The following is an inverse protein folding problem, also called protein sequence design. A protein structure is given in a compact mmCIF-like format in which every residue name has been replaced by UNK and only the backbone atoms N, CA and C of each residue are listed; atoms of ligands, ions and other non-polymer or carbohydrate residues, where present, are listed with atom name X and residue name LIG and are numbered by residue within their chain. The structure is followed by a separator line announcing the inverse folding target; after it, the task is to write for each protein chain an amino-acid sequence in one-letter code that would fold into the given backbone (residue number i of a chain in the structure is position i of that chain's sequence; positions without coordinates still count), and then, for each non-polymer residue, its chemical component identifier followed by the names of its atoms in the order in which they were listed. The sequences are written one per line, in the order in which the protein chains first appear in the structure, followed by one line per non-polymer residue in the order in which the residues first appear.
data_IF_055040870850
#
_entry.id   IF_055040870850
#
_cell.length_a   1.000
_cell.length_b   1.000
_cell.length_c   1.000
_cell.angle_alpha   90.00
_cell.angle_beta   90.00
_cell.angle_gamma   90.00
#
_symmetry.space_group_name_H-M   'P 1'
#
loop_
_entity.id
_entity.type
_entity.pdbx_description
1 polymer ?
#
# COMPACT_ATOMS: atom_id res chain seq x y z
N UNK A 1 20.13 -22.40 -4.59
CA UNK A 1 19.52 -21.81 -4.33
C UNK A 1 20.28 -20.05 -4.03
N UNK A 2 19.26 -18.97 -5.03
CA UNK A 2 19.84 -17.67 -5.35
C UNK A 2 18.75 -16.98 -3.75
N UNK A 3 19.67 -16.68 -2.35
CA UNK A 3 18.82 -15.55 -1.95
C UNK A 3 18.78 -14.20 -1.68
N UNK A 4 18.48 -13.64 -1.15
CA UNK A 4 19.16 -12.14 -1.22
C UNK A 4 19.13 -11.77 0.68
N UNK A 5 20.46 -10.95 0.52
CA UNK A 5 20.78 -10.19 1.63
C UNK A 5 20.68 -9.07 2.38
N UNK A 6 19.64 -8.38 3.43
CA UNK A 6 19.67 -7.24 3.83
C UNK A 6 20.60 -6.70 5.06
N UNK A 7 21.27 -6.10 4.74
CA UNK A 7 22.31 -5.65 5.61
C UNK A 7 22.03 -4.13 5.87
N UNK A 8 21.94 -3.42 7.47
CA UNK A 8 21.91 -2.60 8.01
C UNK A 8 23.36 -1.80 8.79
N UNK A 9 23.64 -0.60 7.72
CA UNK A 9 25.06 -0.04 8.39
C UNK A 9 24.22 1.33 9.48
N UNK A 10 23.72 1.11 10.52
CA UNK A 10 23.60 2.48 11.35
C UNK A 10 24.39 3.82 11.31
N UNK A 11 25.53 3.44 11.41
CA UNK A 11 27.10 4.28 11.83
C UNK A 11 27.35 4.98 10.33
N UNK A 12 26.60 4.90 9.45
CA UNK A 12 26.96 5.05 7.87
C UNK A 12 26.40 6.88 7.44
N UNK A 13 27.48 7.41 7.56
CA UNK A 13 27.44 9.47 7.06
C UNK A 13 27.14 9.30 6.16
N UNK A 14 26.76 8.65 4.91
CA UNK A 14 26.34 9.35 3.68
C UNK A 14 25.31 10.50 3.65
N UNK A 15 24.60 10.30 4.73
CA UNK A 15 23.54 11.48 4.61
C UNK A 15 23.68 12.41 6.15
N UNK A 16 24.28 12.23 6.91
CA UNK A 16 24.73 12.76 8.07
C UNK A 16 25.31 12.17 8.72
N UNK A 17 26.11 12.32 10.10
CA UNK A 17 26.76 12.15 10.95
C UNK A 17 25.89 10.81 11.50
N UNK A 18 26.22 9.74 11.37
CA UNK A 18 25.27 8.63 12.17
C UNK A 18 24.12 8.17 11.65
N UNK A 19 24.00 8.91 10.59
CA UNK A 19 22.59 9.06 10.29
C UNK A 19 22.38 7.82 9.41
N UNK A 20 23.19 6.41 9.29
CA UNK A 20 22.55 5.21 8.89
C UNK A 20 22.12 4.80 7.59
N UNK A 21 22.65 3.44 6.86
CA UNK A 21 22.37 3.28 5.57
C UNK A 21 21.71 1.80 5.65
N UNK A 22 21.24 1.30 4.81
CA UNK A 22 20.85 -0.01 4.37
C UNK A 22 21.04 -0.91 2.81
N UNK A 23 21.28 -1.74 2.57
CA UNK A 23 22.28 -1.90 1.51
C UNK A 23 21.19 -3.87 1.12
N UNK A 24 21.20 -3.72 0.48
CA UNK A 24 20.67 -5.44 -0.90
C UNK A 24 21.61 -5.93 -1.48
N UNK A 25 22.09 -7.29 -1.26
CA UNK A 25 23.27 -8.26 -1.72
C UNK A 25 22.16 -9.37 -2.33
N UNK A 26 22.53 -9.72 -3.63
CA UNK A 26 22.58 -11.01 -3.65
C UNK A 26 23.42 -12.22 -2.84
N UNK A 27 22.73 -13.28 -2.60
CA UNK A 27 23.38 -13.74 -1.78
C UNK A 27 24.37 -14.95 -2.41
N UNK A 28 23.89 -15.04 -4.03
CA UNK A 28 24.86 -15.67 -4.49
C UNK A 28 26.36 -15.78 -5.25
N UNK A 29 25.78 -13.88 -5.67
CA UNK A 29 27.18 -13.38 -6.93
C UNK A 29 27.62 -12.18 -5.87
N UNK A 30 27.18 -11.90 -4.43
CA UNK A 30 27.34 -10.76 -4.02
C UNK A 30 27.22 -9.52 -4.46
N UNK A 31 26.15 -9.58 -5.22
CA UNK A 31 26.23 -8.40 -6.20
C UNK A 31 25.52 -7.28 -5.37
N UNK A 32 25.30 -6.12 -5.55
CA UNK A 32 24.15 -4.91 -4.85
C UNK A 32 23.42 -4.96 -5.56
N UNK A 33 22.15 -5.17 -4.90
CA UNK A 33 20.74 -5.26 -5.65
C UNK A 33 20.01 -3.79 -5.13
N UNK A 34 20.07 -3.26 -4.26
CA UNK A 34 19.94 -2.01 -3.83
C UNK A 34 20.57 -1.54 -2.50
N UNK A 35 20.38 -0.31 -2.55
CA UNK A 35 20.53 0.97 -1.37
C UNK A 35 19.18 1.21 -0.94
N UNK A 36 19.18 1.33 0.44
CA UNK A 36 17.99 1.65 0.85
C UNK A 36 18.43 3.04 1.97
N UNK A 37 18.16 4.58 1.49
CA UNK A 37 18.63 5.51 2.09
C UNK A 37 17.67 6.51 2.91
N UNK A 38 17.68 7.01 4.27
CA UNK A 38 16.58 7.88 4.99
C UNK A 38 16.38 8.36 4.42
N UNK A 39 14.90 8.80 3.72
CA UNK A 39 14.53 10.43 3.13
C UNK A 39 14.64 11.61 3.67
N UNK A 40 15.38 11.68 5.12
CA UNK A 40 15.14 12.87 6.36
C UNK A 40 16.54 12.31 6.85
N UNK A 41 17.27 12.32 6.38
CA UNK A 41 18.92 11.71 7.50
C UNK A 41 18.82 12.86 8.38
N UNK A 42 18.79 12.84 9.50
CA UNK A 42 19.44 13.50 10.77
C UNK A 42 20.58 12.93 11.66
N UNK A 43 21.62 13.57 12.39
CA UNK A 43 22.74 13.08 13.15
C UNK A 43 22.32 12.09 13.49
N UNK A 44 22.63 10.69 14.33
CA UNK A 44 22.25 9.87 15.17
C UNK A 44 20.93 9.02 14.99
N UNK A 45 20.32 9.44 13.33
CA UNK A 45 19.02 8.87 13.07
C UNK A 45 19.15 7.55 12.97
N UNK A 46 20.34 6.62 12.84
CA UNK A 46 20.92 5.16 12.88
C UNK A 46 19.86 4.20 12.25
N UNK A 47 20.01 5.29 11.23
CA UNK A 47 18.46 3.84 9.78
C UNK A 47 19.53 3.01 9.44
N UNK A 48 18.93 1.76 10.10
CA UNK A 48 19.30 0.40 9.46
C UNK A 48 19.61 -0.23 10.57
N UNK A 49 19.58 0.11 11.64
CA UNK A 49 19.52 -0.09 13.21
C UNK A 49 18.68 -1.38 13.71
N UNK A 50 17.49 -2.06 12.92
CA UNK A 50 17.28 -3.27 12.63
C UNK A 50 16.50 -3.17 11.44
N UNK A 51 16.85 -4.64 10.96
CA UNK A 51 16.07 -5.00 9.32
C UNK A 51 15.20 -5.83 9.59
N UNK A 52 14.31 -5.73 8.58
CA UNK A 52 13.49 -6.98 8.07
C UNK A 52 13.05 -7.12 7.07
N UNK A 53 12.76 -8.44 6.12
CA UNK A 53 12.69 -8.54 4.92
C UNK A 53 11.21 -10.00 4.47
N UNK A 54 10.74 -9.80 4.07
CA UNK A 54 9.87 -11.16 3.99
C UNK A 54 8.47 -10.64 2.59
N UNK A 55 9.32 -11.67 1.66
CA UNK A 55 8.20 -11.59 0.40
C UNK A 55 8.48 -10.49 -0.30
N UNK A 56 7.77 -9.29 -0.72
CA UNK A 56 7.99 -8.31 -1.56
C UNK A 56 8.45 -6.80 -0.84
N UNK A 57 8.64 -7.31 0.93
CA UNK A 57 8.45 -5.73 1.66
C UNK A 57 10.20 -6.29 2.67
N UNK A 58 10.39 -4.76 2.66
CA UNK A 58 11.78 -4.47 3.39
C UNK A 58 11.18 -3.59 4.16
N UNK A 59 11.46 -3.65 6.04
CA UNK A 59 11.34 -2.70 6.61
C UNK A 59 12.37 -2.43 8.02
N UNK A 60 12.86 -1.64 7.76
CA UNK A 60 14.17 -0.75 8.36
C UNK A 60 13.82 0.16 9.20
N UNK A 61 14.37 -0.09 10.43
CA UNK A 61 14.21 0.67 11.71
C UNK A 61 15.04 1.83 11.83
N UNK A 62 14.89 3.13 12.44
CA UNK A 62 15.77 4.00 12.74
C UNK A 62 15.13 4.65 13.79
N UNK A 63 15.95 3.98 15.01
CA UNK A 63 15.40 3.62 16.60
C UNK A 63 15.77 5.31 17.21
N UNK A 64 16.43 6.32 16.86
CA UNK A 64 16.80 7.32 17.03
C UNK A 64 16.80 8.58 16.16
N UNK A 65 15.25 8.52 15.50
CA UNK A 65 14.43 8.76 14.52
C UNK A 65 13.56 10.14 15.15
N UNK A 66 14.23 11.69 15.02
CA UNK A 66 13.77 12.82 15.68
C UNK A 66 12.40 13.36 14.99
N UNK A 67 12.08 12.87 14.10
CA UNK A 67 10.96 13.61 12.56
C UNK A 67 9.72 13.56 13.62
N UNK A 68 9.18 12.93 14.35
CA UNK A 68 7.91 13.41 14.60
C UNK A 68 7.90 13.90 16.11
N UNK A 69 8.98 13.45 16.88
CA UNK A 69 9.71 13.94 18.30
C UNK A 69 10.70 13.57 18.90
N UNK A 70 11.64 13.72 19.44
CA UNK A 70 12.88 13.30 20.05
C UNK A 70 12.85 11.82 20.17
N UNK A 71 13.94 11.15 19.52
CA UNK A 71 13.96 9.79 19.77
C UNK A 71 12.71 9.27 20.09
N UNK A 72 11.92 9.14 18.92
CA UNK A 72 10.79 8.90 18.97
C UNK A 72 10.83 7.39 18.35
N UNK A 73 11.89 7.08 17.43
CA UNK A 73 12.01 6.17 16.52
C UNK A 73 10.50 6.38 15.14
N UNK A 74 11.56 5.89 14.07
CA UNK A 74 10.76 5.63 13.00
C UNK A 74 11.27 3.97 12.23
N UNK A 75 10.02 3.70 11.40
CA UNK A 75 10.33 2.69 10.67
C UNK A 75 9.93 2.74 9.42
N UNK A 76 10.92 2.40 8.40
CA UNK A 76 11.00 3.01 7.05
C UNK A 76 10.53 2.10 6.34
N UNK A 77 9.40 1.50 5.27
CA UNK A 77 9.03 0.42 4.58
C UNK A 77 9.31 0.44 2.82
N UNK A 78 9.87 -0.42 2.44
CA UNK A 78 9.91 -0.62 1.10
C UNK A 78 9.19 -1.71 0.45
N UNK A 79 8.58 -1.08 -0.68
CA UNK A 79 7.53 -2.34 -1.14
C UNK A 79 8.86 -2.68 -2.00
N UNK A 80 7.55 -3.90 -3.31
CA UNK A 80 8.23 -4.29 -4.08
C UNK A 80 9.85 -4.93 -4.45
N UNK A 81 10.26 -5.56 -3.54
CA UNK A 81 11.63 -6.02 -2.92
C UNK A 81 11.02 -7.33 -3.05
N UNK A 82 11.88 -7.72 -4.48
CA UNK A 82 11.08 -9.44 -4.79
C UNK A 82 12.19 -10.50 -3.70
N UNK A 83 11.69 -11.03 -2.94
CA UNK A 83 13.32 -12.07 -2.48
C UNK A 83 12.28 -13.48 -2.39
N UNK A 84 13.48 -14.38 -3.11
CA UNK A 84 14.85 -14.02 -3.80
C UNK A 84 14.30 -13.56 -5.74
N UNK A 85 15.15 -12.44 -6.02
CA UNK A 85 15.26 -12.74 -7.31
C UNK A 85 14.57 -13.18 -8.12
N UNK A 86 13.97 -13.17 -9.33
CA UNK A 86 13.17 -14.01 -10.22
C UNK A 86 14.70 -14.57 -10.81
N UNK A 87 14.81 -15.69 -11.28
CA UNK A 87 16.05 -16.34 -11.82
C UNK A 87 16.19 -15.71 -13.18
N UNK A 88 17.09 -15.75 -13.74
CA UNK A 88 17.50 -14.53 -15.20
C UNK A 88 16.38 -15.72 -16.18
N UNK A 89 15.63 -14.77 -16.86
CA UNK A 89 15.29 -15.26 -17.81
C UNK A 89 16.09 -15.35 -18.90
N UNK A 90 16.24 -16.89 -19.26
CA UNK A 90 17.09 -17.07 -20.60
C UNK A 90 16.29 -16.52 -21.70
N UNK A 91 16.39 -15.52 -22.15
CA UNK A 91 15.78 -15.15 -23.37
C UNK A 91 15.93 -15.66 -24.63
N UNK A 92 15.86 -16.91 -24.73
CA UNK A 92 15.63 -18.42 -26.22
C UNK A 92 15.12 -17.35 -27.23
N UNK A 93 15.76 -16.87 -28.00
CA UNK A 93 15.71 -16.22 -28.83
C UNK A 93 15.78 -17.23 -30.03
N UNK A 94 14.37 -17.57 -30.31
CA UNK A 94 14.55 -18.52 -31.62
C UNK A 94 14.11 -18.11 -32.66
N UNK A 95 15.42 -18.23 -33.38
CA UNK A 95 15.52 -17.36 -34.76
C UNK A 95 14.79 -18.68 -35.92
N UNK A 96 13.43 -18.36 -36.23
CA UNK A 96 13.01 -19.86 -37.08
C UNK A 96 13.60 -19.17 -38.45
N UNK A 97 14.27 -19.80 -39.12
CA UNK A 97 14.97 -20.01 -40.28
C UNK A 97 13.94 -20.25 -41.65
N UNK A 98 13.07 -19.58 -42.17
CA UNK A 98 11.96 -20.08 -43.25
C UNK A 98 12.98 -20.41 -44.88
N UNK A 99 12.97 -21.50 -44.60
CA UNK A 99 13.71 -21.61 -46.08
C UNK A 99 12.57 -21.86 -47.34
N UNK A 100 13.17 -20.76 -47.83
CA UNK A 100 12.99 -20.29 -49.21
C UNK A 100 13.25 -21.72 -50.78
N UNK A 101 12.46 -22.47 -51.01
CA UNK A 101 12.89 -23.21 -52.07
C UNK A 101 12.24 -22.42 -53.56
N UNK A 102 13.44 -22.19 -54.20
CA UNK A 102 12.96 -21.68 -55.70
C UNK A 102 13.66 -22.56 -56.16
N UNK A 103 12.76 -22.91 -57.86
CA UNK A 103 13.22 -24.05 -58.36
C UNK A 103 14.55 -23.30 -59.52
N UNK A 104 15.06 -24.17 -59.99
CA UNK A 104 15.62 -23.85 -61.72
C UNK A 104 15.06 -23.56 -62.94
N UNK A 105 14.71 -22.45 -62.87
CA UNK A 105 14.60 -22.31 -65.13
C UNK A 105 15.58 -21.60 -65.22
N UNK A 106 16.06 -22.43 -66.78
CA UNK A 106 17.49 -21.69 -67.49
C UNK A 106 16.43 -20.84 -68.69
N UNK A 107 17.55 -19.56 -68.66
CA UNK A 107 17.67 -18.76 -70.03
C UNK A 107 17.65 -17.31 -69.55
N UNK A 108 18.66 -16.48 -69.62
CA UNK A 108 19.48 -15.18 -69.60
C UNK A 108 18.17 -14.02 -69.94
N UNK A 109 18.63 -13.31 -68.98
CA UNK A 109 18.89 -11.71 -69.03
C UNK A 109 18.66 -11.12 -67.89
N UNK A 110 20.08 -10.35 -67.38
CA UNK A 110 20.69 -9.41 -66.35
C UNK A 110 19.64 -8.15 -66.24
N UNK A 111 19.12 -7.85 -65.63
CA UNK A 111 18.64 -6.49 -64.62
C UNK A 111 18.76 -6.67 -63.39
N UNK A 112 19.35 -5.90 -62.70
CA UNK A 112 19.00 -5.10 -61.35
C UNK A 112 18.51 -4.18 -61.19
N UNK A 113 17.60 -3.51 -60.81
CA UNK A 113 17.07 -2.54 -59.98
C UNK A 113 16.06 -2.94 -59.01
N UNK A 114 16.52 -2.15 -57.78
CA UNK A 114 15.97 -2.34 -56.38
C UNK A 114 15.01 -1.29 -56.61
N UNK A 115 13.87 -1.57 -56.63
CA UNK A 115 12.39 -0.32 -56.05
C UNK A 115 11.99 -0.71 -54.89
N UNK A 116 12.26 0.32 -54.01
CA UNK A 116 11.89 0.75 -52.83
C UNK A 116 10.17 0.01 -52.35
N UNK A 117 10.63 -0.54 -50.89
CA UNK A 117 9.37 -0.69 -50.64
C UNK A 117 8.94 0.45 -49.61
N UNK A 118 8.01 1.20 -49.69
CA UNK A 118 7.27 2.08 -48.98
C UNK A 118 6.77 1.77 -48.07
N UNK A 119 7.70 1.91 -46.82
CA UNK A 119 7.13 1.71 -45.30
C UNK A 119 6.09 2.17 -44.90
N UNK A 120 5.20 2.28 -44.62
CA UNK A 120 4.30 3.24 -44.03
C UNK A 120 4.26 2.77 -42.36
N UNK A 121 4.99 3.56 -41.45
CA UNK A 121 4.85 3.21 -39.95
C UNK A 121 3.78 4.38 -39.10
N UNK A 122 2.95 3.19 -38.59
CA UNK A 122 1.79 4.13 -37.77
C UNK A 122 2.64 3.34 -36.67
N UNK A 123 2.86 3.86 -35.96
CA UNK A 123 3.12 3.93 -34.28
C UNK A 123 1.71 3.98 -33.52
N UNK A 124 1.71 2.43 -33.53
CA UNK A 124 0.63 2.64 -31.83
C UNK A 124 1.52 3.15 -30.67
N UNK A 125 1.06 4.18 -29.82
CA UNK A 125 1.79 4.00 -28.94
C UNK A 125 1.70 2.59 -27.94
N UNK A 126 2.60 2.37 -27.23
CA UNK A 126 2.54 0.96 -26.30
C UNK A 126 1.13 0.68 -25.46
N UNK A 127 0.90 -0.63 -25.99
CA UNK A 127 0.13 -0.79 -24.86
C UNK A 127 0.63 -0.26 -23.58
N UNK A 128 -0.32 0.43 -23.20
CA UNK A 128 -0.43 0.65 -21.38
C UNK A 128 -0.45 -0.59 -20.75
N UNK A 129 0.38 -1.14 -19.83
CA UNK A 129 0.75 -2.77 -19.56
C UNK A 129 1.65 -2.32 -18.57
N UNK A 130 1.79 -0.82 -17.55
CA UNK A 130 2.56 -0.97 -16.62
C UNK A 130 2.20 -0.88 -15.01
N UNK A 131 0.56 -0.54 -15.50
CA UNK A 131 -0.23 -0.07 -13.82
C UNK A 131 -0.77 -0.97 -12.96
N UNK A 132 -1.33 -2.37 -13.73
CA UNK A 132 -2.67 -2.97 -13.29
C UNK A 132 -2.09 -3.66 -11.49
N UNK A 133 -0.70 -4.03 -11.41
CA UNK A 133 -0.43 -4.51 -10.26
C UNK A 133 0.27 -3.84 -9.22
N UNK A 134 0.36 -2.10 -9.32
CA UNK A 134 1.17 -1.20 -8.23
C UNK A 134 0.62 -0.32 -8.12
N UNK A 135 -0.45 0.03 -8.58
CA UNK A 135 -1.43 0.74 -8.35
C UNK A 135 -2.05 0.91 -7.09
N UNK A 136 -2.72 -0.11 -6.26
CA UNK A 136 -3.42 -0.54 -5.50
C UNK A 136 -2.73 0.02 -3.96
N UNK A 137 -3.20 0.57 -3.32
CA UNK A 137 -2.49 1.39 -1.94
C UNK A 137 -2.93 0.36 -0.77
N UNK A 138 -3.77 -0.71 -0.98
CA UNK A 138 -4.36 -1.42 0.19
C UNK A 138 -5.32 -0.54 0.67
N UNK A 139 -6.09 0.11 0.23
CA UNK A 139 -6.94 1.21 1.25
C UNK A 139 -8.05 0.78 0.70
N UNK A 140 -9.03 -0.02 0.98
CA UNK A 140 -10.28 -0.53 0.48
C UNK A 140 -11.02 0.76 0.30
N UNK A 141 -11.11 1.76 0.62
CA UNK A 141 -11.83 2.78 0.47
C UNK A 141 -11.29 4.05 -0.28
N UNK A 142 -10.46 3.57 -1.43
CA UNK A 142 -9.69 4.35 -2.23
C UNK A 142 -10.31 3.62 -3.61
N UNK A 143 -10.07 4.30 -4.66
CA UNK A 143 -10.49 3.94 -6.31
C UNK A 143 -9.48 4.39 -6.43
N UNK A 144 -8.45 3.01 -6.63
CA UNK A 144 -7.40 3.27 -7.41
C UNK A 144 -7.30 2.89 -8.88
N UNK A 145 -6.75 3.77 -9.47
CA UNK A 145 -7.23 4.64 -11.35
C UNK A 145 -5.43 4.92 -12.05
N UNK A 146 -5.62 4.24 -12.79
CA UNK A 146 -4.16 3.99 -13.51
C UNK A 146 -4.45 4.88 -14.88
N UNK A 147 -3.76 5.74 -15.00
CA UNK A 147 -4.12 6.41 -16.18
C UNK A 147 -2.42 7.06 -16.46
N UNK A 148 -2.40 7.51 -18.26
CA UNK A 148 -0.79 7.86 -18.84
C UNK A 148 0.05 8.68 -17.81
N UNK A 149 -0.85 9.40 -16.55
CA UNK A 149 0.26 10.20 -15.83
C UNK A 149 0.10 9.69 -14.26
N UNK A 150 0.06 8.43 -14.52
CA UNK A 150 0.35 7.14 -12.80
C UNK A 150 -0.96 6.74 -12.12
N UNK A 151 -0.12 6.47 -11.29
CA UNK A 151 -1.79 5.75 -10.42
C UNK A 151 -2.20 7.40 -9.48
N UNK A 152 -3.71 7.05 -9.41
CA UNK A 152 -4.03 8.04 -8.50
C UNK A 152 -5.31 7.31 -8.12
N UNK A 153 -4.92 7.61 -6.23
CA UNK A 153 -5.89 6.86 -5.21
C UNK A 153 -6.96 7.71 -4.84
N UNK A 154 -8.10 7.68 -5.36
CA UNK A 154 -9.38 8.69 -5.61
C UNK A 154 -10.15 8.70 -4.24
N UNK A 155 -10.31 8.87 -3.00
CA UNK A 155 -10.98 9.02 -2.09
C UNK A 155 -12.09 8.96 -2.27
N UNK A 156 -13.35 7.99 -2.30
CA UNK A 156 -15.00 8.92 -1.81
C UNK A 156 -14.82 9.37 -1.23
N UNK A 157 -15.98 10.69 -1.42
CA UNK A 157 -15.89 11.83 -0.70
C UNK A 157 -17.99 11.08 0.00
N UNK A 158 -18.52 11.50 0.98
CA UNK A 158 -19.57 11.77 1.93
C UNK A 158 -19.89 10.51 2.33
N UNK A 159 -20.93 9.99 2.36
CA UNK A 159 -21.70 8.75 2.77
C UNK A 159 -20.76 7.40 2.58
N UNK A 160 -20.77 7.39 1.25
CA UNK A 160 -19.91 6.08 0.49
C UNK A 160 -18.21 5.89 1.39
N UNK A 161 -17.58 6.98 1.72
CA UNK A 161 -16.68 7.07 1.82
C UNK A 161 -16.73 6.33 3.46
N UNK A 162 -17.15 7.25 4.49
CA UNK A 162 -17.45 6.86 5.81
C UNK A 162 -18.49 5.34 6.20
N UNK A 163 -18.74 4.94 5.31
CA UNK A 163 -19.23 3.47 5.05
C UNK A 163 -18.24 2.68 4.60
N UNK A 164 -17.38 3.31 4.24
CA UNK A 164 -16.24 2.36 3.35
C UNK A 164 -15.40 1.76 4.55
N UNK A 165 -14.88 2.97 5.85
CA UNK A 165 -14.14 3.18 6.71
C UNK A 165 -14.89 2.44 7.85
N UNK A 166 -16.20 2.22 8.06
CA UNK A 166 -16.41 1.59 9.01
C UNK A 166 -16.98 -0.11 8.71
N UNK A 167 -16.70 -0.27 6.96
CA UNK A 167 -16.17 -2.13 6.69
C UNK A 167 -15.05 -2.41 7.15
N UNK A 168 -14.13 -1.52 6.90
CA UNK A 168 -13.21 -2.05 7.08
C UNK A 168 -12.73 -2.13 8.58
N UNK A 169 -13.24 -0.96 9.37
CA UNK A 169 -12.94 -1.20 10.88
C UNK A 169 -13.80 -2.56 11.30
N UNK A 170 -14.77 -2.78 10.79
CA UNK A 170 -15.83 -4.44 11.09
C UNK A 170 -14.80 -5.10 10.91
N UNK A 171 -14.17 -5.73 9.20
CA UNK A 171 -12.98 -6.33 8.95
C UNK A 171 -12.55 -6.25 9.86
N UNK A 172 -11.44 -5.23 10.58
CA UNK A 172 -10.10 -5.74 11.58
C UNK A 172 -10.82 -6.13 12.72
N UNK A 173 -11.77 -5.91 13.22
CA UNK A 173 -12.40 -6.10 14.63
C UNK A 173 -12.71 -7.66 14.87
N UNK A 174 -12.93 -8.20 13.15
CA UNK A 174 -13.95 -10.04 13.35
C UNK A 174 -12.25 -10.36 12.83
N UNK A 175 -11.00 -9.60 12.31
CA UNK A 175 -9.88 -10.26 12.63
C UNK A 175 -8.88 -10.63 13.35
N UNK A 176 -9.58 -9.76 14.43
CA UNK A 176 -8.55 -10.10 15.62
C UNK A 176 -9.16 -10.63 16.85
N UNK A 177 -8.23 -11.79 17.36
CA UNK A 177 -8.24 -12.48 18.59
C UNK A 177 -9.54 -12.09 19.81
N UNK A 178 -10.72 -12.15 19.72
CA UNK A 178 -11.48 -11.81 21.05
C UNK A 178 -10.77 -11.59 21.95
N UNK A 179 -9.39 -12.13 22.72
CA UNK A 179 -8.55 -12.21 23.48
C UNK A 179 -8.15 -10.83 23.74
N UNK A 180 -7.46 -10.12 22.60
CA UNK A 180 -7.14 -9.17 22.16
C UNK A 180 -7.79 -7.74 22.63
N UNK A 181 -8.99 -8.49 22.43
CA UNK A 181 -10.47 -7.21 22.49
C UNK A 181 -10.58 -7.11 23.92
N UNK A 182 -10.37 -7.72 24.90
CA UNK A 182 -10.50 -8.40 26.33
C UNK A 182 -11.89 -8.67 26.54
N UNK A 183 -11.88 -10.20 25.71
CA UNK A 183 -12.91 -11.37 25.81
C UNK A 183 -13.73 -11.05 25.02
N UNK A 184 -14.85 -12.19 24.81
CA UNK A 184 -15.99 -12.28 24.31
C UNK A 184 -16.90 -10.89 24.60
N UNK A 185 -17.73 -10.72 25.85
CA UNK A 185 -18.48 -9.72 25.45
C UNK A 185 -18.39 -8.56 25.30
N UNK A 186 -16.68 -7.92 25.45
CA UNK A 186 -16.01 -6.71 24.57
C UNK A 186 -16.41 -6.95 23.68
N UNK A 187 -15.43 -7.70 22.80
CA UNK A 187 -15.33 -7.67 21.22
C UNK A 187 -16.75 -7.79 20.86
N UNK A 188 -17.96 -8.10 21.45
CA UNK A 188 -19.06 -8.22 20.85
C UNK A 188 -20.08 -7.31 21.14
N UNK A 189 -19.29 -6.12 22.28
CA UNK A 189 -20.17 -4.84 21.98
C UNK A 189 -19.15 -3.90 21.12
N UNK A 190 -17.94 -4.11 20.97
CA UNK A 190 -17.15 -3.09 20.04
C UNK A 190 -17.77 -3.37 18.75
N UNK A 191 -18.03 -4.50 18.26
CA UNK A 191 -18.47 -5.08 17.30
C UNK A 191 -20.10 -4.39 16.80
N UNK A 192 -21.14 -4.95 17.80
CA UNK A 192 -22.40 -4.32 18.04
C UNK A 192 -22.37 -2.70 17.86
N UNK A 193 -21.67 -1.91 18.17
CA UNK A 193 -21.24 -0.48 17.97
C UNK A 193 -21.20 0.06 16.68
N UNK A 194 -19.86 -0.83 15.85
CA UNK A 194 -19.24 -0.14 14.65
C UNK A 194 -20.72 -1.08 13.41
N UNK A 195 -21.35 -2.23 13.95
CA UNK A 195 -22.32 -2.23 12.93
C UNK A 195 -23.90 -1.24 12.98
N UNK A 196 -24.06 -0.74 14.58
CA UNK A 196 -25.00 -0.05 14.39
C UNK A 196 -24.59 1.70 14.00
N UNK A 197 -23.43 1.59 13.93
CA UNK A 197 -22.86 2.89 13.38
C UNK A 197 -22.93 2.85 12.00
N UNK A 198 -22.48 1.76 11.29
CA UNK A 198 -22.69 1.78 9.95
C UNK A 198 -23.97 2.05 9.16
N UNK A 199 -25.42 1.25 10.20
CA UNK A 199 -26.92 1.16 9.98
C UNK A 199 -27.34 2.59 9.96
N UNK A 200 -26.86 3.57 11.10
CA UNK A 200 -27.13 4.45 11.35
C UNK A 200 -26.70 5.65 10.16
N UNK A 201 -25.62 5.62 9.72
CA UNK A 201 -24.74 6.27 8.47
C UNK A 201 -25.62 5.94 7.41
N UNK A 202 -25.66 4.91 7.00
CA UNK A 202 -26.56 3.93 6.04
C UNK A 202 -28.05 4.38 5.72
N UNK A 203 -28.95 4.66 6.91
CA UNK A 203 -30.12 5.44 6.81
C UNK A 203 -30.20 6.41 6.71
N UNK A 204 -29.13 7.08 6.96
CA UNK A 204 -29.12 8.14 6.90
C UNK A 204 -28.85 9.21 5.29
N UNK A 205 -28.17 8.25 4.64
CA UNK A 205 -27.74 8.46 3.16
C UNK A 205 -29.42 8.54 2.51
N UNK A 206 -30.18 7.64 2.69
CA UNK A 206 -31.67 7.44 2.16
C UNK A 206 -32.60 8.23 3.13
N UNK A 207 -31.79 9.07 3.85
CA UNK A 207 -33.34 10.14 4.73
C UNK A 207 -32.53 11.70 4.14
N UNK A 208 -33.67 12.65 4.34
CA UNK A 208 -33.62 14.12 4.20
C UNK A 208 -33.66 14.96 5.18
N UNK A 209 -32.85 15.99 5.43
CA UNK A 209 -32.42 17.07 6.31
C UNK A 209 -32.71 16.64 7.64
N UNK A 210 -33.64 16.98 8.05
CA UNK A 210 -33.29 17.05 9.80
C UNK A 210 -33.10 15.80 10.29
N UNK A 211 -33.93 14.80 9.52
CA UNK A 211 -34.10 13.26 9.80
C UNK A 211 -32.53 12.33 9.68
N UNK A 212 -32.09 12.57 8.52
CA UNK A 212 -30.58 12.36 8.46
C UNK A 212 -29.31 13.01 9.68
N UNK A 213 -29.63 14.09 9.60
CA UNK A 213 -28.81 15.17 10.76
C UNK A 213 -28.81 14.41 12.03
N UNK A 214 -29.88 13.83 12.55
CA UNK A 214 -30.16 13.27 13.69
C UNK A 214 -29.60 12.38 13.43
N UNK A 215 -29.84 11.28 12.65
CA UNK A 215 -28.95 10.27 12.50
C UNK A 215 -27.76 10.28 12.34
N UNK A 216 -27.11 10.87 12.39
CA UNK A 216 -25.55 11.36 11.69
C UNK A 216 -25.13 11.54 13.24
N UNK A 217 -25.61 12.75 14.16
CA UNK A 217 -25.28 12.25 15.29
C UNK A 217 -25.21 11.46 16.12
N UNK A 218 -26.46 10.61 15.97
CA UNK A 218 -26.61 9.46 16.92
C UNK A 218 -25.33 8.35 16.59
N UNK A 219 -25.06 8.35 15.27
CA UNK A 219 -23.68 7.66 14.59
C UNK A 219 -22.67 8.01 15.17
N UNK A 220 -22.44 9.29 15.60
CA UNK A 220 -20.93 10.58 15.69
C UNK A 220 -20.78 9.69 17.84
N UNK A 221 -22.40 9.83 18.49
CA UNK A 221 -22.06 9.19 19.44
C UNK A 221 -21.95 7.94 20.18
N UNK A 222 -22.52 6.87 18.93
CA UNK A 222 -22.26 5.42 19.23
C UNK A 222 -20.70 5.36 18.70
N UNK A 223 -19.71 6.10 17.80
CA UNK A 223 -18.84 5.74 17.67
C UNK A 223 -17.38 6.39 18.65
N UNK A 224 -17.81 7.40 19.47
CA UNK A 224 -17.24 8.53 20.91
C UNK A 224 -17.38 7.25 21.97
N UNK A 225 -18.76 6.42 21.94
CA UNK A 225 -18.44 5.71 22.99
C UNK A 225 -17.62 4.20 22.71
N UNK A 226 -17.82 3.81 21.78
CA UNK A 226 -16.95 2.85 21.08
C UNK A 226 -14.92 3.06 21.20
N UNK A 227 -14.82 4.31 20.97
CA UNK A 227 -13.82 4.64 21.54
C UNK A 227 -13.30 4.87 23.00
N UNK A 228 -14.16 5.32 23.34
CA UNK A 228 -13.82 5.56 25.11
C UNK A 228 -14.15 4.29 25.85
N UNK A 229 -14.68 3.17 25.46
CA UNK A 229 -14.71 1.93 25.92
C UNK A 229 -13.00 1.10 24.97
N UNK A 230 -12.47 1.38 24.23
CA UNK A 230 -11.55 1.04 23.74
C UNK A 230 -10.24 1.48 24.46
N UNK A 231 -10.24 2.73 24.75
CA UNK A 231 -9.27 3.60 25.75
C UNK A 231 -8.75 3.02 26.83
N UNK A 232 -10.49 3.01 27.98
CA UNK A 232 -10.65 2.29 28.95
C UNK A 232 -10.04 0.81 28.76
N UNK A 233 -10.46 -0.03 28.15
CA UNK A 233 -10.09 -1.42 27.99
C UNK A 233 -8.48 -0.86 27.62
N UNK A 234 -7.77 -0.55 26.96
CA UNK A 234 -6.46 -0.05 27.10
C UNK A 234 -5.33 -0.04 28.35
N UNK A 235 -5.99 1.56 28.61
CA UNK A 235 -5.39 1.11 30.54
C UNK A 235 -5.81 0.63 31.45
N UNK A 236 -6.80 -0.08 31.64
CA UNK A 236 -7.00 -1.65 32.27
C UNK A 236 -6.28 -2.88 31.85
N UNK A 237 -5.66 -2.55 30.59
CA UNK A 237 -4.63 -3.82 30.75
C UNK A 237 -5.51 -5.24 29.64
N UNK A 238 -7.26 -4.74 29.33
CA UNK A 238 -7.67 -5.70 29.16
C UNK A 238 -7.95 -5.87 27.65
N UNK A 239 -7.54 -4.95 26.65
CA UNK A 239 -6.85 -4.63 25.48
C UNK A 239 -5.19 -4.41 24.88
N UNK A 240 -4.91 -5.53 23.94
CA UNK A 240 -3.80 -5.13 23.66
C UNK A 240 -3.33 -3.67 23.31
N UNK A 241 -1.98 -3.01 23.55
CA UNK A 241 -2.03 -1.29 23.22
C UNK A 241 -2.01 -1.26 21.54
N UNK A 242 -0.90 -2.15 20.72
CA UNK A 242 -1.02 -2.43 19.31
C UNK A 242 -2.43 -2.27 18.91
N UNK A 243 -3.26 -3.35 19.13
CA UNK A 243 -4.84 -4.10 19.19
C UNK A 243 -5.49 -2.48 19.07
N UNK A 244 -5.35 -1.88 19.99
CA UNK A 244 -5.74 -0.53 20.67
C UNK A 244 -5.60 0.24 19.68
N UNK A 245 -4.58 0.97 19.12
CA UNK A 245 -4.19 2.11 18.49
C UNK A 245 -4.32 1.53 17.19
N UNK A 246 -4.55 0.25 16.46
CA UNK A 246 -5.11 0.24 14.65
C UNK A 246 -6.50 0.63 15.07
N UNK A 247 -7.33 -0.38 15.77
CA UNK A 247 -8.96 0.35 15.77
C UNK A 247 -9.18 1.73 16.29
N UNK A 248 -8.73 2.64 17.33
CA UNK A 248 -8.48 3.49 17.56
C UNK A 248 -8.20 4.82 16.01
N UNK A 249 -7.16 4.91 15.35
CA UNK A 249 -6.85 5.08 14.46
C UNK A 249 -8.16 5.10 13.21
N UNK A 250 -8.13 4.26 13.00
CA UNK A 250 -9.62 3.25 11.34
C UNK A 250 -11.05 4.13 11.87
N UNK A 251 -10.98 4.25 13.89
CA UNK A 251 -12.60 4.82 13.99
C UNK A 251 -12.31 6.44 14.33
N UNK A 252 -11.29 7.15 13.87
CA UNK A 252 -10.69 8.19 13.86
C UNK A 252 -10.81 9.04 12.46
N UNK A 253 -10.75 8.21 11.55
CA UNK A 253 -11.15 8.86 10.20
C UNK A 253 -12.27 8.82 9.89
N UNK A 254 -13.16 7.28 10.20
CA UNK A 254 -14.61 7.73 9.85
C UNK A 254 -15.37 8.86 11.03
N UNK A 255 -15.34 8.86 12.00
CA UNK A 255 -15.34 10.11 12.46
C UNK A 255 -15.10 11.79 12.24
N UNK A 256 -13.69 11.75 11.61
CA UNK A 256 -13.59 13.15 11.18
C UNK A 256 -14.08 14.15 9.86
N UNK A 257 -15.14 12.77 9.02
CA UNK A 257 -15.48 13.43 8.31
C UNK A 257 -17.84 13.60 7.76
N UNK A 258 -17.90 12.82 9.34
CA UNK A 258 -19.64 13.05 9.88
C UNK A 258 -19.51 14.85 9.77
N UNK A 259 -18.89 15.66 10.04
CA UNK A 259 -19.09 16.85 10.49
C UNK A 259 -19.43 17.56 9.03
N UNK A 260 -18.49 17.08 8.20
CA UNK A 260 -18.93 17.76 6.82
C UNK A 260 -20.25 16.89 5.87
N UNK A 261 -20.49 15.62 6.21
CA UNK A 261 -21.41 15.25 6.00
C UNK A 261 -22.51 16.09 6.34
N UNK A 262 -22.76 15.99 7.74
CA UNK A 262 -23.91 16.53 8.27
C UNK A 262 -24.31 18.28 7.90
N UNK A 263 -22.92 19.08 7.39
CA UNK A 263 -22.95 20.53 6.95
C UNK A 263 -23.57 20.08 5.83
N UNK A 264 -23.31 19.37 4.53
CA UNK A 264 -24.25 18.95 3.89
C UNK A 264 -25.90 18.66 3.93
N UNK A 265 -25.98 18.01 4.26
CA UNK A 265 -27.39 17.28 4.82
C UNK A 265 -28.47 18.30 5.44
N UNK A 266 -27.55 19.76 5.92
CA UNK A 266 -28.67 20.83 6.59
C UNK A 266 -29.08 22.02 5.43
#
# INVERSE_FOLDING_TARGET
AGGAVLIGAPFDDTGAEDAGIAYLFDAASGALLDTFENPAPAPGDQFGASVAAGGSLVAIGSWLDDTVAPNAGTVYVFRDQVFPPPPPTLTTTTTTTVSTTTTTTIATTTSTSVSGAVTTTTTLPPPVAACSTTCDDQDPCTTDTCDETGCRHTFEIGFPAVLCRLDSLDAVLHGLPRLALGGRRLAATLEFRVALARRLIASAETAAGRRASRRLVRAEQVLVRFATAIRHGMTRGKIARAAAGNVLALAADATQQLPAIRAAVR
#
